data_IF_963304635977
#
_entry.id   IF_963304635977
#
_cell.length_a   1.000
_cell.length_b   1.000
_cell.length_c   1.000
_cell.angle_alpha   90.00
_cell.angle_beta   90.00
_cell.angle_gamma   90.00
#
_symmetry.space_group_name_H-M   'P 1'
#
loop_
_entity.id
_entity.type
_entity.pdbx_description
1 polymer ?
#
# COMPACT_ATOMS: atom_id res chain seq x y z
N UNK A 1 -12.26 2.73 7.07
CA UNK A 1 -11.78 1.16 6.32
C UNK A 1 -10.47 1.60 6.67
N UNK A 2 -9.29 0.33 7.19
CA UNK A 2 -8.20 0.02 7.58
C UNK A 2 -7.35 -0.10 6.19
N UNK A 3 -6.36 0.52 5.78
CA UNK A 3 -5.48 0.09 4.86
C UNK A 3 -4.05 -0.03 5.08
N UNK A 4 -3.44 -0.97 4.74
CA UNK A 4 -1.66 -1.51 5.51
C UNK A 4 -0.73 -1.57 4.28
N UNK A 5 0.18 -0.80 4.41
CA UNK A 5 1.37 -1.15 3.54
C UNK A 5 3.03 -1.28 4.10
N UNK A 6 3.18 -2.69 3.76
CA UNK A 6 4.01 -3.06 4.28
C UNK A 6 3.61 -4.68 5.01
N UNK A 7 4.63 -5.44 4.78
CA UNK A 7 5.15 -6.76 5.41
C UNK A 7 4.68 -6.72 6.72
N UNK A 8 5.47 -6.12 7.64
CA UNK A 8 5.50 -5.85 9.36
C UNK A 8 4.07 -5.14 9.53
N UNK A 9 3.68 -4.14 9.08
CA UNK A 9 2.37 -3.61 9.62
C UNK A 9 1.19 -4.79 9.24
N UNK A 10 1.58 -5.30 8.01
CA UNK A 10 0.19 -6.19 7.97
C UNK A 10 -0.22 -7.12 8.75
N UNK A 11 1.37 -7.80 8.92
CA UNK A 11 0.93 -8.79 10.18
C UNK A 11 0.82 -8.62 11.37
N UNK A 12 1.22 -7.43 11.61
CA UNK A 12 1.55 -6.97 13.34
C UNK A 12 -0.70 -6.74 13.75
N UNK A 13 -0.70 -6.03 12.66
CA UNK A 13 -2.48 -5.81 12.40
C UNK A 13 -3.52 -7.16 12.38
N UNK A 14 -2.84 -8.03 11.85
CA UNK A 14 -3.94 -9.65 11.48
C UNK A 14 -3.63 -10.23 13.01
N UNK A 15 -2.26 -10.25 13.82
CA UNK A 15 -2.31 -10.98 14.61
C UNK A 15 -2.50 -10.32 15.85
N UNK A 16 -3.06 -9.13 15.66
CA UNK A 16 -3.96 -8.40 16.70
C UNK A 16 -5.32 -8.24 16.65
N UNK A 17 -6.21 -9.48 15.59
CA UNK A 17 -7.10 -9.37 15.56
C UNK A 17 -8.06 -8.18 14.65
N UNK A 18 -6.98 -7.06 13.68
CA UNK A 18 -7.42 -6.24 12.54
C UNK A 18 -7.11 -6.57 11.51
N UNK A 19 -8.10 -7.19 10.81
CA UNK A 19 -7.83 -7.25 9.39
C UNK A 19 -8.16 -6.29 8.64
N UNK A 20 -7.00 -5.62 7.89
CA UNK A 20 -6.94 -4.58 7.14
C UNK A 20 -8.15 -4.79 5.75
N UNK A 21 -8.45 -3.58 5.28
CA UNK A 21 -9.59 -3.60 3.62
C UNK A 21 -8.61 -4.28 2.70
N UNK A 22 -7.64 -3.32 2.81
CA UNK A 22 -6.67 -3.34 1.64
C UNK A 22 -5.28 -3.61 2.43
N UNK A 23 -4.34 -4.49 1.85
CA UNK A 23 -2.59 -4.96 2.19
C UNK A 23 -2.10 -5.11 0.91
N UNK A 24 -1.48 -3.75 1.27
CA UNK A 24 -0.26 -4.03 0.42
C UNK A 24 1.24 -4.26 0.52
N UNK A 25 2.04 -5.48 0.02
CA UNK A 25 2.90 -5.86 0.27
C UNK A 25 3.75 -5.88 -0.72
N UNK A 26 5.57 -6.24 -0.61
CA UNK A 26 6.05 -6.54 -1.36
C UNK A 26 6.65 -8.11 -0.96
N UNK A 27 6.35 -8.75 -0.06
CA UNK A 27 7.10 -9.91 0.25
C UNK A 27 8.64 -10.24 0.54
N UNK A 28 8.94 -8.99 0.46
CA UNK A 28 10.61 -8.44 0.32
C UNK A 28 10.91 -7.90 1.53
N UNK A 29 11.25 -8.58 2.81
CA UNK A 29 12.38 -8.60 3.95
C UNK A 29 13.77 -8.41 3.49
N UNK A 30 14.58 -6.96 3.49
CA UNK A 30 15.98 -6.76 3.42
C UNK A 30 16.56 -8.04 1.98
N UNK A 31 16.02 -7.55 1.04
CA UNK A 31 16.45 -8.43 -0.37
C UNK A 31 16.29 -9.85 -0.32
N UNK A 32 15.80 -10.57 0.26
CA UNK A 32 15.44 -12.37 0.34
C UNK A 32 14.17 -12.19 0.07
N UNK A 33 13.85 -13.17 -0.96
CA UNK A 33 12.41 -13.57 -0.94
C UNK A 33 12.06 -14.81 0.34
N UNK A 34 11.11 -13.99 1.14
CA UNK A 34 10.75 -14.74 2.83
C UNK A 34 9.18 -15.59 1.85
N UNK A 35 9.12 -16.90 2.93
CA UNK A 35 7.71 -17.09 3.06
C UNK A 35 6.81 -15.91 2.73
N UNK A 36 5.66 -16.35 1.60
CA UNK A 36 4.28 -15.23 1.39
C UNK A 36 3.76 -15.20 2.57
N UNK A 37 3.25 -13.74 2.84
CA UNK A 37 2.84 -13.35 4.30
C UNK A 37 1.37 -14.10 3.71
N UNK A 38 0.76 -15.10 4.65
CA UNK A 38 -0.43 -15.41 4.57
C UNK A 38 -0.99 -14.54 4.96
N UNK A 39 -2.16 -13.82 4.82
CA UNK A 39 -2.79 -12.72 5.37
C UNK A 39 -4.51 -13.05 5.37
N UNK A 40 -5.40 -13.67 6.20
CA UNK A 40 -6.76 -14.29 6.06
C UNK A 40 -7.35 -13.37 5.11
N UNK A 41 -7.42 -12.95 4.06
CA UNK A 41 -7.91 -12.10 2.87
C UNK A 41 -8.59 -12.95 1.85
N UNK A 42 -9.51 -12.40 1.34
CA UNK A 42 -10.79 -13.17 0.57
C UNK A 42 -10.34 -13.01 -0.94
N UNK A 43 -9.26 -12.47 -0.83
CA UNK A 43 -8.78 -11.81 -2.70
C UNK A 43 -7.17 -11.35 -2.81
N UNK A 44 -6.72 -12.19 -3.51
CA UNK A 44 -5.14 -11.68 -4.18
C UNK A 44 -5.01 -10.94 -5.60
N UNK A 45 -4.26 -9.81 -5.62
CA UNK A 45 -3.76 -9.32 -6.86
C UNK A 45 -2.10 -9.41 -6.75
N UNK A 46 -1.42 -9.50 -7.95
CA UNK A 46 -0.52 -9.49 -8.11
C UNK A 46 -0.08 -8.19 -9.13
N UNK A 47 0.74 -7.27 -8.64
CA UNK A 47 1.54 -6.28 -9.66
C UNK A 47 2.79 -6.22 -9.25
N UNK A 48 3.34 -5.26 -10.79
CA UNK A 48 5.25 -4.92 -10.74
C UNK A 48 5.11 -3.55 -10.36
N UNK A 49 5.82 -3.20 -9.40
CA UNK A 49 6.41 -1.54 -9.34
C UNK A 49 7.34 -1.44 -8.63
N UNK A 50 8.69 -1.00 -9.84
CA UNK A 50 9.95 -1.29 -9.95
C UNK A 50 10.41 -0.27 -8.69
N UNK A 51 11.81 -0.34 -7.87
CA UNK A 51 12.43 1.11 -6.83
C UNK A 51 11.99 2.50 -7.05
N UNK A 52 11.64 3.10 -6.07
CA UNK A 52 11.37 4.30 -6.16
C UNK A 52 9.85 4.86 -7.33
N UNK A 53 9.26 3.88 -7.84
CA UNK A 53 7.73 4.28 -8.62
C UNK A 53 6.73 4.03 -7.73
N UNK A 54 5.50 4.70 -8.87
CA UNK A 54 4.16 4.57 -8.63
C UNK A 54 3.76 4.11 -9.85
N UNK A 55 3.65 2.63 -10.43
CA UNK A 55 3.41 2.53 -11.93
C UNK A 55 1.40 2.35 -11.93
N UNK A 56 1.55 2.95 -13.61
CA UNK A 56 -0.07 2.75 -13.70
C UNK A 56 -0.96 1.85 -13.22
N UNK A 57 -0.34 0.26 -12.90
CA UNK A 57 -1.03 -0.74 -12.56
C UNK A 57 -1.04 -0.97 -11.36
N UNK A 58 0.21 -0.81 -10.63
CA UNK A 58 -0.41 -0.07 -8.58
C UNK A 58 -1.22 1.28 -8.73
N UNK A 59 -1.58 2.04 -8.73
CA UNK A 59 -2.63 2.97 -9.16
C UNK A 59 -4.23 2.17 -9.42
N UNK A 60 -4.39 1.16 -10.64
CA UNK A 60 -5.10 0.57 -11.08
C UNK A 60 -6.09 -0.26 -10.11
N UNK A 61 -4.57 -1.25 -9.31
CA UNK A 61 -4.75 -2.21 -8.51
C UNK A 61 -5.49 -1.69 -7.48
N UNK A 62 -4.61 -0.87 -6.58
CA UNK A 62 -4.78 0.33 -5.47
C UNK A 62 -6.84 0.54 -6.20
N UNK A 63 -7.42 1.05 -6.17
CA UNK A 63 -8.44 1.67 -6.46
C UNK A 63 -9.41 0.81 -6.60
N UNK A 64 -9.02 -0.80 -7.29
CA UNK A 64 -9.98 -1.48 -7.93
C UNK A 64 -9.93 -2.24 -6.44
N UNK A 65 -9.69 -2.61 -5.46
CA UNK A 65 -8.84 -3.29 -4.30
C UNK A 65 -9.52 -2.63 -3.26
N UNK A 66 -9.57 -0.87 -3.34
CA UNK A 66 -10.23 -0.19 -1.92
C UNK A 66 -11.96 -0.35 -2.38
N UNK A 67 -12.41 -0.53 -3.79
CA UNK A 67 -13.65 -0.31 -4.61
C UNK A 67 -14.09 -1.89 -4.22
N UNK A 68 -13.20 -2.75 -3.76
CA UNK A 68 -13.83 -4.71 -3.11
C UNK A 68 -14.99 -4.38 -2.11
N UNK A 69 -15.65 -5.18 -2.57
CA UNK A 69 -16.50 -5.63 -0.71
C UNK A 69 -16.37 -6.61 0.01
N UNK A 70 -14.76 -7.11 -0.39
CA UNK A 70 -13.97 -7.94 0.45
C UNK A 70 -12.43 -7.56 1.02
N UNK A 71 -12.08 -7.99 1.91
CA UNK A 71 -10.66 -7.87 2.05
C UNK A 71 -9.93 -8.30 1.35
N UNK A 72 -8.93 -7.62 0.38
CA UNK A 72 -7.92 -7.90 -0.66
C UNK A 72 -6.47 -7.80 0.20
N UNK A 73 -5.31 -8.36 -0.80
CA UNK A 73 -4.18 -8.35 -0.33
C UNK A 73 -3.78 -8.02 -2.01
N UNK A 74 -2.68 -6.88 -2.17
CA UNK A 74 -1.77 -7.26 -3.36
C UNK A 74 -0.67 -7.19 -3.25
N UNK A 75 -0.03 -8.17 -3.28
CA UNK A 75 1.46 -8.54 -3.58
C UNK A 75 2.06 -7.89 -4.84
N UNK A 76 3.16 -7.18 -4.09
CA UNK A 76 3.83 -6.41 -5.58
C UNK A 76 5.38 -7.00 -5.22
N UNK A 77 5.49 -7.58 -6.77
CA UNK A 77 6.73 -7.33 -7.50
C UNK A 77 8.05 -6.21 -7.54
N UNK A 78 8.79 -5.78 -6.59
CA UNK A 78 9.22 -4.40 -6.60
C UNK A 78 9.37 -3.47 -5.44
N UNK A 79 9.14 -2.82 -5.04
CA UNK A 79 8.92 -2.17 -3.55
C UNK A 79 7.38 -1.28 -3.90
N UNK A 80 7.10 -1.59 -2.65
CA UNK A 80 5.44 -0.92 -1.90
C UNK A 80 5.94 0.42 -1.32
N UNK A 81 6.57 0.76 -0.70
CA UNK A 81 7.27 2.36 0.05
C UNK A 81 5.83 3.39 -0.37
N UNK A 82 6.20 3.87 -1.88
CA UNK A 82 5.59 5.24 -2.42
C UNK A 82 3.84 4.54 -2.86
N UNK A 83 3.23 3.24 -2.34
CA UNK A 83 2.20 3.15 -2.62
C UNK A 83 1.61 3.76 -1.73
N UNK A 84 1.79 3.85 -0.16
CA UNK A 84 1.22 4.21 0.70
C UNK A 84 1.04 6.01 0.46
N UNK A 85 1.28 6.90 -0.90
CA UNK A 85 0.97 8.05 -1.13
C UNK A 85 -0.50 7.32 -2.02
N UNK A 86 -0.48 6.47 -2.71
CA UNK A 86 -1.60 5.96 -3.63
C UNK A 86 -2.50 5.97 -2.73
N UNK A 87 -2.78 5.14 -1.64
CA UNK A 87 -3.53 4.42 -0.74
C UNK A 87 -4.33 5.66 0.00
N UNK A 88 -3.48 6.58 0.71
CA UNK A 88 -3.91 7.51 0.98
C UNK A 88 -4.36 8.66 0.55
N UNK A 89 -4.20 8.46 -1.34
CA UNK A 89 -5.24 9.53 -2.11
C UNK A 89 -6.47 9.11 -2.56
N UNK A 90 -6.68 7.98 -2.52
CA UNK A 90 -7.88 6.93 -3.08
C UNK A 90 -8.43 6.55 -1.80
N UNK A 91 -7.81 6.43 -0.57
CA UNK A 91 -8.39 5.49 0.51
C UNK A 91 -9.90 6.42 0.81
N UNK A 92 -11.25 5.67 1.04
CA UNK A 92 -12.27 6.77 1.57
C UNK A 92 -11.55 7.33 2.71
N UNK A 93 -12.54 8.44 2.85
CA UNK A 93 -11.91 9.48 3.97
C UNK A 93 -12.95 9.00 5.38
N UNK A 94 -12.10 9.53 6.47
CA UNK A 94 -12.39 8.58 7.63
C UNK A 94 -11.45 7.45 7.75
N UNK A 95 -10.81 7.31 6.88
CA UNK A 95 -10.22 5.83 6.82
C UNK A 95 -8.70 5.75 7.79
N UNK A 96 -8.05 4.77 7.88
CA UNK A 96 -6.44 4.91 7.84
C UNK A 96 -5.46 4.35 7.75
N UNK A 97 -4.60 4.70 6.73
CA UNK A 97 -3.89 4.03 6.11
C UNK A 97 -2.47 4.04 6.97
N UNK A 98 -2.04 2.92 7.40
CA UNK A 98 -0.87 2.43 7.69
C UNK A 98 0.40 2.17 6.90
N UNK A 99 1.70 2.71 7.37
CA UNK A 99 2.78 1.73 6.35
C UNK A 99 4.09 2.14 7.96
N UNK A 100 5.10 1.22 7.15
CA UNK A 100 6.17 1.00 8.14
C UNK A 100 7.35 2.15 7.24
N UNK A 101 7.67 2.89 8.40
CA UNK A 101 8.47 3.21 8.11
C UNK A 101 10.15 3.20 8.79
N UNK A 102 11.31 2.83 8.40
CA UNK A 102 12.53 2.54 8.77
C UNK A 102 12.98 3.69 10.06
N UNK A 103 13.62 2.37 10.95
CA UNK A 103 13.76 3.54 12.44
C UNK A 103 12.80 4.25 13.03
N UNK A 104 11.39 4.04 12.68
CA UNK A 104 10.41 4.85 13.23
C UNK A 104 9.43 4.46 13.49
N UNK A 105 9.59 2.97 13.13
CA UNK A 105 7.98 1.99 13.57
C UNK A 105 6.79 2.05 11.96
N UNK A 106 5.85 1.72 12.89
CA UNK A 106 4.25 2.20 12.33
C UNK A 106 3.90 3.45 12.02
N UNK A 107 3.91 4.16 11.20
CA UNK A 107 2.98 5.34 10.90
C UNK A 107 1.35 5.25 10.34
N UNK A 108 0.88 6.20 11.32
CA UNK A 108 -0.53 5.67 11.00
C UNK A 108 -0.94 7.30 10.59
N UNK A 109 -1.93 7.03 9.27
CA UNK A 109 -2.22 8.56 8.90
C UNK A 109 -3.58 8.20 8.61
N UNK A 110 -4.59 9.79 9.25
CA UNK A 110 -5.90 9.02 9.05
C UNK A 110 -5.92 9.89 7.66
N UNK A 111 -7.34 9.80 6.84
CA UNK A 111 -7.35 10.16 5.93
C UNK A 111 -8.49 11.01 5.87
N UNK A 112 -8.26 12.55 5.55
CA UNK A 112 -8.92 13.86 5.42
C UNK A 112 -9.20 14.46 4.02
N UNK A 113 -10.12 15.46 3.72
CA UNK A 113 -9.22 15.78 2.56
C UNK A 113 -8.36 16.77 2.09
N UNK A 114 -7.91 17.05 3.42
CA UNK A 114 -6.53 18.17 3.25
C UNK A 114 -5.67 17.41 2.99
N UNK A 115 -5.27 16.05 4.05
CA UNK A 115 -3.99 14.87 3.76
C UNK A 115 -4.50 14.54 2.26
N UNK A 116 -5.57 14.21 1.75
CA UNK A 116 -5.66 14.12 0.27
C UNK A 116 -4.55 14.97 -0.66
N UNK A 117 -5.08 16.24 -0.44
CA UNK A 117 -4.74 17.51 -0.95
C UNK A 117 -3.32 17.51 -1.26
N UNK A 118 -2.47 16.90 -0.17
CA UNK A 118 -1.49 17.52 0.37
C UNK A 118 -0.18 16.20 -0.11
N UNK A 119 -1.03 15.03 0.06
CA UNK A 119 -0.56 13.91 -1.02
C UNK A 119 -0.50 13.91 -2.47
N UNK A 120 -1.71 15.03 -3.34
CA UNK A 120 -1.89 15.30 -4.62
C UNK A 120 -0.76 16.36 -4.88
N UNK A 121 -0.40 17.16 -3.89
CA UNK A 121 0.55 18.01 -4.43
C UNK A 121 2.43 17.50 -4.44
N UNK A 122 2.56 16.76 -3.30
CA UNK A 122 3.72 15.74 -3.63
C UNK A 122 3.37 14.94 -5.23
N UNK A 123 2.54 14.57 -5.59
CA UNK A 123 2.46 13.53 -6.64
C UNK A 123 3.03 14.45 -7.91
N UNK A 124 2.68 15.98 -7.86
CA UNK A 124 2.22 16.50 -8.84
C UNK A 124 3.70 17.17 -9.01
N UNK A 125 4.74 17.21 -7.91
CA UNK A 125 6.07 17.27 -8.47
C UNK A 125 7.32 16.35 -8.68
N UNK A 126 6.75 14.91 -8.45
CA UNK A 126 7.02 13.31 -8.87
C UNK A 126 7.38 13.31 -10.73
N UNK A 127 8.55 13.51 -11.03
CA UNK A 127 9.28 12.97 -12.68
C UNK A 127 8.25 11.98 -13.05
N UNK A 128 7.70 11.88 -14.85
CA UNK A 128 7.11 11.20 -15.27
C UNK A 128 8.10 9.94 -15.70
N UNK A 129 8.95 9.23 -15.13
CA UNK A 129 9.72 8.04 -15.87
C UNK A 129 9.04 6.99 -16.84
N UNK A 130 9.32 7.53 -18.48
CA UNK A 130 9.12 6.44 -19.13
C UNK A 130 9.84 5.31 -19.01
N UNK A 131 9.16 4.01 -19.21
CA UNK A 131 9.77 2.65 -19.25
C UNK A 131 11.11 2.61 -20.49
N UNK A 132 12.46 2.68 -19.91
CA UNK A 132 13.15 2.30 -20.84
C UNK A 132 12.73 1.01 -21.95
N UNK A 133 12.99 1.47 -22.81
CA UNK A 133 12.96 0.51 -24.22
C UNK A 133 13.71 -0.70 -24.04
#
# INVERSE_FOLDING_TARGET
>A
AIISVGDTVSKNLVENGVLPKLAIVDNRVMRKKTRSLSLPVEKEMRIVNPAGTITEEAVKAIKAALNCNVNVKISVDGEEDLLALIAVRYAPENSFVIYGQPRQGAVLVKVTQEKKKEIEEILKVMENVRKAK
#
